data_IF_457771487401
#
_entry.id   IF_457771487401
#
_cell.length_a   1.000
_cell.length_b   1.000
_cell.length_c   1.000
_cell.angle_alpha   90.00
_cell.angle_beta   90.00
_cell.angle_gamma   90.00
#
_symmetry.space_group_name_H-M   'P 1'
#
loop_
_entity.id
_entity.type
_entity.pdbx_description
1 polymer ?
#
# COMPACT_ATOMS: atom_id res chain seq x y z
N UNK A 1 29.74 -16.70 -36.93
CA UNK A 1 29.34 -16.61 -35.71
C UNK A 1 29.42 -15.30 -34.86
N UNK A 2 30.46 -14.94 -34.98
CA UNK A 2 30.36 -13.01 -34.49
C UNK A 2 29.27 -12.42 -34.43
N UNK A 3 27.91 -12.72 -35.86
CA UNK A 3 27.17 -11.96 -36.65
C UNK A 3 25.73 -12.74 -35.25
N UNK A 4 25.80 -14.00 -34.91
CA UNK A 4 24.66 -14.40 -34.17
C UNK A 4 24.77 -14.14 -32.53
N UNK A 5 26.09 -14.10 -32.11
CA UNK A 5 26.27 -13.76 -30.87
C UNK A 5 25.75 -12.58 -30.83
N UNK A 6 25.83 -11.13 -31.54
CA UNK A 6 25.64 -9.59 -31.65
C UNK A 6 23.87 -9.62 -31.79
N UNK A 7 23.28 -10.73 -32.50
CA UNK A 7 21.81 -10.61 -33.05
C UNK A 7 21.24 -10.94 -31.35
N UNK A 8 21.88 -12.46 -31.04
CA UNK A 8 21.26 -12.26 -29.54
C UNK A 8 21.34 -11.64 -28.89
N UNK A 9 22.69 -10.97 -28.52
CA UNK A 9 22.92 -9.85 -27.32
C UNK A 9 21.71 -8.42 -27.96
N UNK A 10 21.46 -8.11 -28.63
CA UNK A 10 20.55 -6.93 -29.68
C UNK A 10 19.49 -7.73 -28.62
N UNK A 11 18.60 -8.33 -28.80
CA UNK A 11 17.75 -9.53 -28.63
C UNK A 11 17.48 -9.53 -26.85
N UNK A 12 18.68 -9.53 -26.28
CA UNK A 12 18.56 -9.64 -24.71
C UNK A 12 18.43 -8.24 -24.19
N UNK A 13 18.77 -7.20 -25.07
CA UNK A 13 18.48 -5.48 -24.20
C UNK A 13 17.10 -5.55 -24.77
N UNK A 14 16.32 -6.15 -25.77
CA UNK A 14 14.84 -5.39 -25.94
C UNK A 14 13.96 -6.24 -25.27
N UNK A 15 14.45 -7.18 -24.14
CA UNK A 15 13.46 -8.48 -23.37
C UNK A 15 13.64 -7.54 -22.00
N UNK A 16 14.36 -6.60 -21.45
CA UNK A 16 14.96 -6.02 -20.35
C UNK A 16 13.36 -5.20 -20.25
N UNK A 17 12.56 -4.68 -20.89
CA UNK A 17 10.69 -3.79 -20.62
C UNK A 17 10.03 -5.11 -20.36
N UNK A 18 10.08 -6.26 -21.01
CA UNK A 18 8.71 -7.41 -20.48
C UNK A 18 8.95 -7.75 -18.77
N UNK A 19 10.35 -7.70 -18.19
CA UNK A 19 10.61 -7.69 -16.43
C UNK A 19 10.31 -6.48 -15.49
N UNK A 20 9.85 -5.12 -16.27
CA UNK A 20 9.30 -3.95 -15.45
C UNK A 20 8.12 -4.50 -14.46
N UNK A 21 8.40 -4.94 -12.91
CA UNK A 21 7.36 -4.95 -12.39
C UNK A 21 6.58 -3.70 -11.82
N UNK A 22 5.31 -2.93 -12.79
CA UNK A 22 4.81 -1.86 -12.65
C UNK A 22 4.13 -2.30 -11.12
N UNK A 23 4.57 -1.66 -9.86
CA UNK A 23 3.89 -1.45 -8.81
C UNK A 23 2.95 -0.46 -8.60
N UNK A 24 2.99 0.28 -9.37
CA UNK A 24 1.90 1.60 -9.73
C UNK A 24 0.57 1.01 -10.14
N UNK A 25 -0.84 1.39 -9.75
CA UNK A 25 -2.02 1.26 -10.16
C UNK A 25 -2.48 1.93 -9.96
N UNK A 26 -3.45 2.15 -11.51
CA UNK A 26 -4.63 3.33 -11.52
C UNK A 26 -5.66 2.94 -11.17
N UNK A 27 -6.64 3.99 -10.24
CA UNK A 27 -8.03 3.25 -9.65
C UNK A 27 -9.00 4.73 -10.32
N UNK A 28 -10.25 4.11 -10.51
CA UNK A 28 -10.96 5.48 -10.25
C UNK A 28 -12.00 4.86 -9.26
N UNK A 29 -12.34 6.09 -8.16
CA UNK A 29 -13.57 5.80 -7.21
C UNK A 29 -14.41 6.82 -7.84
N UNK A 30 -15.75 6.65 -7.62
CA UNK A 30 -17.33 7.57 -8.09
C UNK A 30 -18.03 7.96 -6.84
N UNK A 31 -18.56 9.10 -6.61
CA UNK A 31 -19.28 9.42 -5.54
C UNK A 31 -20.23 10.19 -6.39
N UNK A 32 -21.27 10.03 -5.29
CA UNK A 32 -22.13 11.29 -5.32
C UNK A 32 -21.65 12.54 -4.90
N UNK A 33 -22.24 13.60 -4.99
CA UNK A 33 -22.00 14.80 -3.73
C UNK A 33 -22.70 14.59 -2.45
N UNK A 34 -21.83 14.95 -1.54
CA UNK A 34 -23.07 14.91 -0.30
C UNK A 34 -22.71 15.86 0.60
N UNK A 35 -23.92 16.28 1.09
CA UNK A 35 -23.55 17.60 2.10
C UNK A 35 -22.56 17.59 3.15
N UNK A 36 -22.40 16.36 3.64
CA UNK A 36 -20.53 16.23 4.77
C UNK A 36 -19.53 16.77 4.16
N UNK A 37 -19.49 17.23 2.74
CA UNK A 37 -18.07 16.65 2.06
C UNK A 37 -17.12 16.29 2.26
N UNK A 38 -17.47 14.54 2.31
CA UNK A 38 -16.52 13.46 2.94
C UNK A 38 -16.39 12.11 2.25
N UNK A 39 -15.28 12.56 1.55
CA UNK A 39 -15.04 11.58 0.63
C UNK A 39 -14.02 10.16 0.56
N UNK A 40 -14.03 9.26 1.22
CA UNK A 40 -13.30 8.23 1.13
C UNK A 40 -13.08 7.06 0.34
N UNK A 41 -11.70 6.88 -0.27
CA UNK A 41 -11.02 6.59 -1.22
C UNK A 41 -11.05 5.30 -1.25
N UNK A 42 -10.84 4.24 -1.61
CA UNK A 42 -10.68 2.67 -1.69
C UNK A 42 -9.37 2.12 -1.57
N UNK A 43 -8.57 2.98 -2.04
CA UNK A 43 -7.00 2.20 -1.48
C UNK A 43 -6.41 3.32 -0.62
N UNK A 44 -5.50 2.79 0.71
CA UNK A 44 -4.93 3.87 0.88
C UNK A 44 -3.11 3.76 1.17
N UNK A 45 -2.58 3.10 0.30
CA UNK A 45 -1.06 3.26 -0.02
C UNK A 45 -1.58 4.15 -1.51
N UNK A 46 -1.91 5.53 -1.39
CA UNK A 46 -1.75 6.53 -2.66
C UNK A 46 -0.37 7.12 -2.42
N UNK A 47 -0.34 7.22 -4.03
CA UNK A 47 1.08 8.09 -4.47
C UNK A 47 0.73 9.35 -4.13
N UNK A 48 1.01 10.42 -3.35
CA UNK A 48 1.01 11.65 -2.75
C UNK A 48 1.16 12.52 -4.61
N UNK A 49 0.14 13.39 -4.75
CA UNK A 49 -0.12 14.30 -6.21
C UNK A 49 -0.16 13.71 -7.41
N UNK A 50 -0.74 12.27 -7.18
CA UNK A 50 -1.02 11.59 -8.75
C UNK A 50 -2.47 11.53 -8.94
N UNK A 51 -3.28 12.03 -8.13
CA UNK A 51 -4.89 12.62 -8.43
C UNK A 51 -5.49 13.45 -9.57
N UNK A 52 -6.11 13.14 -10.31
CA UNK A 52 -6.82 14.08 -10.93
C UNK A 52 -8.33 13.99 -10.08
N UNK A 53 -9.18 15.02 -10.19
CA UNK A 53 -10.80 14.80 -9.49
C UNK A 53 -11.43 15.61 -10.70
N UNK A 54 -12.46 15.31 -11.16
CA UNK A 54 -13.44 16.05 -12.19
C UNK A 54 -14.63 15.59 -11.19
N UNK A 55 -15.29 17.16 -11.35
CA UNK A 55 -16.86 17.41 -10.85
C UNK A 55 -17.76 17.33 -11.89
N UNK A 56 -17.91 15.92 -12.24
CA UNK A 56 -18.89 15.85 -13.61
C UNK A 56 -17.92 15.71 -14.90
N UNK A 57 -17.73 16.74 -15.68
CA UNK A 57 -16.69 16.48 -16.63
C UNK A 57 -15.65 17.52 -16.13
N UNK A 58 -15.86 18.70 -15.06
CA UNK A 58 -14.95 19.86 -15.25
C UNK A 58 -14.20 18.75 -14.35
N UNK A 59 -12.60 18.86 -14.66
CA UNK A 59 -11.81 19.15 -14.07
C UNK A 59 -11.01 20.12 -13.25
N UNK A 60 -11.05 19.82 -11.71
CA UNK A 60 -10.52 20.36 -10.09
C UNK A 60 -9.50 20.65 -10.73
N UNK A 61 -8.72 22.15 -9.78
CA UNK A 61 -7.68 22.31 -9.44
C UNK A 61 -6.99 22.03 -8.03
N UNK A 62 -5.54 21.72 -7.83
CA UNK A 62 -5.74 21.58 -6.39
C UNK A 62 -6.02 22.07 -5.40
N UNK A 63 -6.12 23.68 -5.75
CA UNK A 63 -6.67 24.70 -4.81
C UNK A 63 -8.46 24.17 -4.76
N UNK A 64 -8.64 23.35 -4.97
CA UNK A 64 -10.20 23.20 -5.15
C UNK A 64 -10.65 22.19 -4.01
N UNK A 65 -9.65 21.45 -3.72
CA UNK A 65 -10.02 20.21 -2.96
C UNK A 65 -8.96 19.91 -1.70
N UNK A 66 -8.93 18.95 -0.81
CA UNK A 66 -8.12 18.83 0.35
C UNK A 66 -7.97 17.49 0.14
N UNK A 67 -6.60 16.71 0.60
CA UNK A 67 -6.84 15.05 0.59
C UNK A 67 -5.68 15.05 1.54
N UNK A 68 -6.43 13.90 2.09
CA UNK A 68 -5.31 13.25 3.08
C UNK A 68 -4.97 12.22 2.52
N UNK A 69 -3.68 11.49 1.98
CA UNK A 69 -2.84 10.84 1.25
C UNK A 69 -3.23 9.57 2.83
N UNK A 70 -2.47 10.32 4.43
CA UNK A 70 -3.06 9.03 4.95
C UNK A 70 -3.52 8.37 5.62
N UNK A 71 -4.74 8.82 5.74
CA UNK A 71 -6.43 8.64 5.15
C UNK A 71 -7.45 7.90 4.21
N UNK A 72 -6.68 8.51 2.97
CA UNK A 72 -7.57 8.22 1.72
C UNK A 72 -9.05 8.92 2.14
N UNK A 73 -8.87 10.69 2.27
CA UNK A 73 -9.84 11.26 2.23
C UNK A 73 -9.93 12.52 1.79
N UNK A 74 -10.80 12.53 0.72
CA UNK A 74 -10.76 14.10 -0.04
C UNK A 74 -12.13 14.62 0.74
N UNK A 75 -11.82 16.12 0.28
CA UNK A 75 -12.84 17.20 0.64
C UNK A 75 -13.04 18.72 -0.44
N UNK A 76 -13.83 18.88 -0.81
CA UNK A 76 -13.83 19.83 -1.93
C UNK A 76 -13.91 21.51 -0.50
N UNK A 77 -13.28 22.40 -1.37
CA UNK A 77 -13.60 23.42 -0.79
C UNK A 77 -14.44 24.71 -0.90
N UNK A 78 -15.04 25.01 -0.13
CA UNK A 78 -16.31 26.09 -0.10
C UNK A 78 -16.59 27.02 -1.42
N UNK A 79 -15.41 27.25 -1.93
CA UNK A 79 -15.53 28.12 -3.01
C UNK A 79 -15.88 27.39 -4.28
N UNK A 80 -16.10 26.07 -4.40
CA UNK A 80 -16.42 25.33 -5.43
C UNK A 80 -17.67 25.24 -5.41
N UNK A 81 -18.10 25.34 -6.38
CA UNK A 81 -19.39 25.22 -6.76
C UNK A 81 -19.93 24.12 -7.06
N UNK A 82 -20.94 23.24 -6.66
CA UNK A 82 -21.23 21.78 -6.48
C UNK A 82 -23.05 21.53 -6.75
N UNK A 83 -23.48 20.77 -7.39
CA UNK A 83 -24.78 20.34 -6.74
C UNK A 83 -25.01 19.03 -6.51
N UNK A 84 -26.17 18.81 -4.94
CA UNK A 84 -26.16 17.26 -4.80
C UNK A 84 -26.53 16.33 -5.52
N UNK A 85 -26.72 16.52 -7.08
CA UNK A 85 -26.70 15.35 -7.90
C UNK A 85 -25.57 15.59 -8.76
N UNK A 86 -24.51 16.12 -8.30
CA UNK A 86 -23.29 16.06 -9.40
C UNK A 86 -22.15 14.81 -8.83
N UNK A 87 -21.54 14.19 -9.83
CA UNK A 87 -21.21 13.23 -9.77
C UNK A 87 -19.43 13.21 -9.26
N UNK A 88 -18.86 13.19 -8.32
CA UNK A 88 -17.42 13.19 -7.87
C UNK A 88 -16.27 12.17 -8.32
N UNK A 89 -15.76 12.03 -9.33
CA UNK A 89 -14.63 11.12 -10.06
C UNK A 89 -13.60 11.35 -9.82
N UNK A 90 -12.39 10.65 -8.93
CA UNK A 90 -11.10 10.73 -8.65
C UNK A 90 -10.77 9.63 -9.03
N UNK A 91 -9.57 10.29 -9.64
CA UNK A 91 -8.99 9.23 -10.34
C UNK A 91 -7.29 9.24 -9.81
N UNK A 92 -6.78 8.58 -9.65
CA UNK A 92 -5.07 8.19 -8.54
C UNK A 92 -4.67 7.28 -8.67
N UNK A 93 -3.37 7.19 -8.33
CA UNK A 93 -2.41 6.02 -8.69
C UNK A 93 -2.15 5.51 -6.95
N UNK A 94 -2.18 4.65 -6.82
CA UNK A 94 -1.57 3.49 -5.83
C UNK A 94 -0.52 2.69 -5.65
N UNK A 95 0.19 2.18 -4.67
CA UNK A 95 1.22 1.09 -4.75
C UNK A 95 0.98 -0.04 -3.78
N UNK A 96 0.25 -0.85 -4.93
CA UNK A 96 -0.02 -2.39 -4.44
C UNK A 96 0.98 -3.19 -3.83
N UNK A 97 0.57 -3.15 -2.21
CA UNK A 97 1.77 -3.58 -1.40
C UNK A 97 1.21 -5.16 -1.23
N UNK A 98 1.47 -6.37 -1.95
CA UNK A 98 1.03 -7.58 -1.50
C UNK A 98 1.58 -7.93 -0.16
N UNK A 99 0.75 -6.83 0.86
CA UNK A 99 0.91 -7.14 2.77
C UNK A 99 0.47 -8.48 2.67
N UNK A 100 0.44 -9.46 2.96
CA UNK A 100 0.09 -11.11 3.38
C UNK A 100 -0.31 -10.47 4.85
N UNK A 101 -1.58 -10.96 5.13
CA UNK A 101 -2.50 -10.60 6.50
C UNK A 101 -1.84 -11.35 7.62
N UNK A 102 -1.07 -12.08 7.51
CA UNK A 102 -0.59 -12.79 8.23
C UNK A 102 1.02 -12.24 9.14
N UNK A 103 1.00 -12.45 10.03
CA UNK A 103 1.96 -11.78 10.88
C UNK A 103 3.09 -13.19 10.92
N UNK A 104 3.95 -13.21 11.25
CA UNK A 104 5.09 -14.43 11.31
C UNK A 104 6.07 -13.63 11.74
N UNK A 105 6.41 -13.29 12.97
CA UNK A 105 7.76 -13.22 13.96
C UNK A 105 8.68 -13.76 13.61
N UNK A 106 10.18 -13.55 12.70
CA UNK A 106 10.86 -14.03 12.50
C UNK A 106 12.09 -13.61 13.09
N UNK A 107 13.40 -14.57 13.55
CA UNK A 107 14.68 -14.35 14.43
C UNK A 107 15.58 -14.18 13.16
N UNK A 108 16.52 -13.44 13.44
CA UNK A 108 17.80 -13.40 12.63
C UNK A 108 18.74 -14.77 13.33
N UNK A 109 19.31 -16.06 12.57
CA UNK A 109 19.54 -16.93 13.06
C UNK A 109 20.87 -16.96 12.08
N UNK A 110 22.10 -16.94 12.79
CA UNK A 110 23.59 -16.86 12.19
C UNK A 110 23.86 -18.60 11.95
N UNK A 111 23.74 -19.10 10.77
CA UNK A 111 24.42 -21.03 10.73
C UNK A 111 25.71 -21.01 9.90
N UNK A 112 26.47 -22.27 10.14
CA UNK A 112 27.22 -22.60 9.38
C UNK A 112 26.66 -23.24 7.78
N UNK A 113 27.06 -22.95 7.26
CA UNK A 113 26.40 -23.80 5.72
C UNK A 113 28.02 -24.81 5.75
N UNK A 114 27.39 -26.31 5.98
CA UNK A 114 28.38 -27.35 5.37
C UNK A 114 28.53 -27.61 4.21
N UNK A 115 27.64 -26.84 3.55
CA UNK A 115 28.17 -26.72 1.67
C UNK A 115 29.10 -26.42 0.72
N UNK A 116 28.95 -24.97 1.93
CA UNK A 116 30.19 -24.08 0.91
C UNK A 116 30.95 -23.39 2.12
N UNK A 117 31.25 -24.17 3.20
CA UNK A 117 31.84 -24.08 4.52
C UNK A 117 32.20 -22.53 4.69
N UNK A 118 31.07 -22.19 5.35
CA UNK A 118 30.36 -20.71 5.25
C UNK A 118 30.02 -20.12 5.79
N UNK A 119 29.47 -18.91 6.82
CA UNK A 119 28.47 -18.77 7.85
C UNK A 119 27.52 -18.01 7.19
N UNK A 120 25.95 -18.38 7.17
CA UNK A 120 25.35 -17.84 6.66
C UNK A 120 24.16 -16.88 7.41
N UNK A 121 23.73 -16.05 6.83
CA UNK A 121 22.06 -15.07 7.65
C UNK A 121 20.83 -15.43 7.49
N UNK A 122 20.44 -16.29 8.31
CA UNK A 122 18.67 -16.80 7.61
C UNK A 122 17.70 -16.15 8.48
N UNK A 123 16.54 -15.95 8.07
CA UNK A 123 15.32 -15.42 8.69
C UNK A 123 14.47 -16.40 9.12
N UNK A 124 14.45 -17.20 10.31
CA UNK A 124 13.63 -18.33 10.66
C UNK A 124 12.80 -17.74 11.31
N UNK A 125 11.54 -18.67 10.85
CA UNK A 125 10.37 -18.39 11.58
C UNK A 125 10.13 -18.82 13.31
N UNK A 126 9.70 -17.97 13.67
CA UNK A 126 9.16 -18.01 15.63
C UNK A 126 7.96 -18.51 15.47
N UNK A 127 7.87 -19.31 16.05
CA UNK A 127 6.45 -20.08 16.37
C UNK A 127 6.42 -19.27 17.93
N UNK A 128 5.74 -18.12 17.59
CA UNK A 128 5.67 -17.78 19.26
C UNK A 128 3.89 -18.30 19.21
N UNK A 129 4.08 -19.24 20.73
CA UNK A 129 2.54 -19.63 21.08
C UNK A 129 1.57 -18.25 21.70
N UNK A 130 0.97 -17.36 21.54
CA UNK A 130 0.15 -16.08 21.39
C UNK A 130 -0.58 -16.45 22.68
N UNK A 131 0.12 -16.77 23.26
CA UNK A 131 -0.56 -17.29 24.89
C UNK A 131 -0.96 -16.20 25.76
N UNK A 132 -1.87 -15.77 26.55
CA UNK A 132 -1.85 -14.67 27.53
C UNK A 132 -0.78 -14.47 28.17
N UNK A 133 -0.08 -15.53 28.38
CA UNK A 133 0.80 -15.21 29.36
C UNK A 133 2.73 -14.76 28.61
N UNK A 134 2.51 -14.94 26.91
CA UNK A 134 3.89 -14.51 25.97
C UNK A 134 3.53 -12.85 25.74
N UNK A 135 2.01 -12.55 26.10
CA UNK A 135 1.67 -11.10 25.79
C UNK A 135 1.64 -10.14 26.77
N UNK A 136 1.23 -10.69 27.90
CA UNK A 136 1.11 -9.67 28.91
C UNK A 136 1.84 -10.08 29.85
N UNK A 137 2.79 -11.16 30.16
CA UNK A 137 3.57 -11.60 31.14
C UNK A 137 3.44 -12.34 32.05
N UNK A 138 3.94 -13.16 32.86
CA UNK A 138 3.63 -14.45 33.62
C UNK A 138 3.03 -13.50 35.30
N UNK A 139 1.74 -14.30 36.02
CA UNK A 139 1.03 -13.83 36.61
C UNK A 139 0.60 -11.95 36.82
N UNK A 140 0.64 -11.93 35.23
CA UNK A 140 -0.33 -10.79 35.64
C UNK A 140 -1.76 -10.61 35.68
N UNK A 141 -2.13 -10.35 36.18
CA UNK A 141 -3.74 -9.85 36.47
C UNK A 141 -4.16 -9.44 35.27
N UNK A 142 -5.00 -10.37 34.61
CA UNK A 142 -5.79 -9.64 33.52
C UNK A 142 -6.91 -9.28 34.19
N UNK A 143 -7.31 -7.55 34.20
CA UNK A 143 -8.32 -6.79 34.45
C UNK A 143 -9.12 -6.65 35.57
N UNK A 144 -9.02 -5.34 36.24
CA UNK A 144 -10.32 -4.79 36.59
C UNK A 144 -11.20 -5.74 37.58
N UNK A 145 -11.01 -6.48 38.39
CA UNK A 145 -11.85 -6.71 39.57
C UNK A 145 -11.46 -6.14 40.65
N UNK A 146 -12.30 -4.31 40.33
CA UNK A 146 -12.72 -3.55 42.04
C UNK A 146 -13.28 -4.85 42.65
N UNK A 147 -12.88 -5.11 43.65
CA UNK A 147 -13.08 -5.77 44.59
C UNK A 147 -13.84 -4.51 45.74
N UNK A 148 -14.56 -4.70 46.25
CA UNK A 148 -15.33 -3.45 46.78
C UNK A 148 -15.37 -4.10 47.97
#
# INVERSE_FOLDING_TARGET
MKNKIKLILFLAVLAQELFAQNIYVSVIDTFRINPDNFYKISQLNIIPFSENIYLNNRQLNRNDYSISYQRGIISLVDSVSYSLNDLLKIQYQFIKVDIRTEYKKRSLVIRYDDLYADTIKVSKEENIDLSAESIFGRDLQKSGTLIR
#
